data_IF_414598057781
#
_entry.id   IF_414598057781
#
_cell.length_a   1.000
_cell.length_b   1.000
_cell.length_c   1.000
_cell.angle_alpha   90.00
_cell.angle_beta   90.00
_cell.angle_gamma   90.00
#
_symmetry.space_group_name_H-M   'P 1'
#
loop_
_entity.id
_entity.type
_entity.pdbx_description
1 polymer ?
#
# COMPACT_ATOMS: atom_id res chain seq x y z
N UNK A 1 7.98 -1.79 -10.20
CA UNK A 1 8.97 -0.30 -9.83
C UNK A 1 7.83 1.11 -10.38
N UNK A 2 7.54 1.80 -9.53
CA UNK A 2 6.47 2.82 -9.93
C UNK A 2 6.98 3.51 -11.10
N UNK A 3 8.43 4.31 -10.89
CA UNK A 3 8.89 4.84 -11.62
C UNK A 3 9.38 4.33 -13.50
N UNK A 4 8.77 3.46 -13.75
CA UNK A 4 8.81 2.97 -15.00
C UNK A 4 7.40 2.80 -15.77
N UNK A 5 6.32 3.68 -14.94
CA UNK A 5 5.08 3.82 -15.54
C UNK A 5 5.90 4.82 -16.71
N UNK A 6 4.69 4.84 -17.60
CA UNK A 6 4.74 6.06 -19.05
C UNK A 6 3.95 7.14 -18.38
N UNK A 7 4.61 8.27 -18.93
CA UNK A 7 4.40 9.62 -18.06
C UNK A 7 3.27 10.17 -18.76
N UNK A 8 2.43 9.63 -20.11
CA UNK A 8 1.07 9.52 -20.80
C UNK A 8 0.02 8.88 -19.57
N UNK A 9 0.53 7.97 -19.25
CA UNK A 9 -0.51 6.82 -18.40
C UNK A 9 -0.24 7.73 -16.83
N UNK A 10 0.69 8.05 -16.46
CA UNK A 10 0.28 9.00 -15.20
C UNK A 10 -0.27 10.52 -15.35
N UNK A 11 -0.26 11.43 -16.24
CA UNK A 11 -1.31 12.48 -16.78
C UNK A 11 -2.88 11.97 -17.18
N UNK A 12 -2.98 10.55 -17.40
CA UNK A 12 -4.26 9.91 -18.06
C UNK A 12 -4.83 9.97 -16.54
N UNK A 13 -4.18 8.78 -15.68
CA UNK A 13 -4.82 8.99 -14.16
C UNK A 13 -4.77 10.06 -13.94
N UNK A 14 -4.26 11.38 -13.56
CA UNK A 14 -4.02 12.63 -13.05
C UNK A 14 -5.39 13.28 -13.28
N UNK A 15 -5.59 13.18 -14.70
CA UNK A 15 -6.72 13.85 -15.47
C UNK A 15 -8.12 12.96 -14.89
N UNK A 16 -8.20 11.83 -15.07
CA UNK A 16 -9.25 11.10 -14.43
C UNK A 16 -9.52 11.53 -12.67
N UNK A 17 -8.35 11.79 -12.11
CA UNK A 17 -8.53 11.87 -10.49
C UNK A 17 -8.92 13.66 -10.27
N UNK A 18 -8.58 14.42 -11.12
CA UNK A 18 -8.34 15.58 -11.14
C UNK A 18 -10.67 15.92 -11.19
N UNK A 19 -10.97 15.06 -11.61
CA UNK A 19 -12.60 15.05 -11.55
C UNK A 19 -12.92 14.97 -9.93
N UNK A 20 -12.60 14.47 -9.27
CA UNK A 20 -13.07 14.06 -8.17
C UNK A 20 -12.17 15.13 -7.05
N UNK A 21 -11.01 15.65 -7.55
CA UNK A 21 -10.78 16.96 -6.28
C UNK A 21 -11.23 18.52 -7.08
N UNK A 22 -11.79 18.82 -7.99
CA UNK A 22 -12.78 19.80 -8.33
C UNK A 22 -14.07 19.48 -8.00
N UNK A 23 -14.36 18.15 -7.39
CA UNK A 23 -15.71 18.62 -6.71
C UNK A 23 -15.49 18.11 -5.29
N UNK A 24 -13.95 18.37 -4.80
CA UNK A 24 -14.08 17.98 -3.58
C UNK A 24 -13.76 19.71 -3.07
N UNK A 25 -13.55 20.66 -4.12
CA UNK A 25 -12.70 22.01 -3.97
C UNK A 25 -10.93 21.69 -3.88
N UNK A 26 -10.39 21.22 -4.50
CA UNK A 26 -8.60 20.60 -3.92
C UNK A 26 -8.65 21.25 -5.57
N UNK A 27 -7.14 21.42 -5.11
CA UNK A 27 -6.33 21.94 -6.61
C UNK A 27 -6.10 20.45 -7.37
N UNK A 28 -6.30 20.60 -8.54
CA UNK A 28 -6.20 20.16 -10.18
C UNK A 28 -4.36 19.73 -9.56
N UNK A 29 -4.02 18.59 -10.66
CA UNK A 29 -2.17 18.41 -10.58
C UNK A 29 -2.34 17.19 -12.20
N UNK A 30 -1.57 17.12 -12.70
CA UNK A 30 -1.18 16.20 -13.70
C UNK A 30 0.15 15.78 -13.29
N UNK A 31 0.88 16.62 -12.19
CA UNK A 31 2.57 15.91 -11.68
C UNK A 31 2.54 14.72 -11.15
N UNK A 32 3.52 13.70 -11.53
CA UNK A 32 3.96 12.14 -10.74
C UNK A 32 3.91 13.00 -9.61
N UNK A 33 2.55 11.78 -9.03
CA UNK A 33 3.07 11.97 -6.95
C UNK A 33 4.78 11.23 -6.80
N UNK A 34 5.24 11.91 -5.86
CA UNK A 34 6.45 11.09 -5.40
C UNK A 34 6.03 10.05 -4.75
N UNK A 35 7.37 9.21 -5.04
CA UNK A 35 7.45 7.88 -4.53
C UNK A 35 7.16 8.12 -3.00
N UNK A 36 6.59 6.82 -2.69
CA UNK A 36 6.41 6.72 -1.00
C UNK A 36 7.07 5.47 -1.34
N UNK A 37 7.98 5.81 0.37
CA UNK A 37 8.78 4.68 0.92
C UNK A 37 8.28 3.66 1.07
N UNK A 38 8.96 2.50 0.69
CA UNK A 38 8.24 1.20 0.26
C UNK A 38 8.80 0.50 2.22
N UNK A 39 7.67 0.57 3.30
CA UNK A 39 7.55 0.38 4.32
C UNK A 39 7.74 -1.10 5.01
N UNK A 40 6.99 -1.84 3.93
CA UNK A 40 5.94 -2.44 3.98
C UNK A 40 7.28 -3.78 5.00
N UNK A 41 8.29 -4.17 4.91
CA UNK A 41 9.23 -5.36 5.68
C UNK A 41 9.36 -4.30 7.27
N UNK A 42 9.55 -3.10 7.39
CA UNK A 42 10.03 -2.62 8.78
C UNK A 42 7.99 -2.61 9.53
N UNK A 43 7.35 -2.32 8.64
CA UNK A 43 5.56 -2.18 9.44
C UNK A 43 5.65 -3.54 9.92
N UNK A 44 6.35 -4.34 9.01
CA UNK A 44 6.06 -5.86 9.30
C UNK A 44 6.45 -6.45 10.95
N UNK A 45 7.68 -5.92 11.28
CA UNK A 45 8.76 -6.08 12.06
C UNK A 45 7.60 -5.85 13.30
N UNK A 46 7.88 -4.51 13.46
CA UNK A 46 6.10 -4.12 14.22
C UNK A 46 5.37 -4.76 14.54
N UNK A 47 4.54 -5.73 13.80
CA UNK A 47 3.63 -6.28 13.94
C UNK A 47 3.85 -8.01 14.67
N UNK A 48 4.78 -8.13 14.60
CA UNK A 48 5.77 -9.38 14.82
C UNK A 48 6.10 -9.09 16.25
N UNK A 49 6.45 -7.79 16.56
CA UNK A 49 6.90 -7.42 18.32
C UNK A 49 5.20 -7.62 18.95
N UNK A 50 4.96 -6.09 18.50
CA UNK A 50 3.82 -5.75 19.04
C UNK A 50 2.43 -7.35 19.33
N UNK A 51 3.07 -8.28 18.49
CA UNK A 51 2.35 -9.41 18.81
C UNK A 51 0.71 -9.49 18.62
N UNK A 52 0.29 -8.72 18.29
CA UNK A 52 -1.35 -8.26 17.95
C UNK A 52 -1.97 -9.96 17.52
N UNK A 53 -3.19 -10.09 18.20
CA UNK A 53 -4.19 -11.50 17.78
C UNK A 53 -4.35 -11.80 16.35
N UNK A 54 -4.08 -10.53 15.39
CA UNK A 54 -5.20 -10.89 14.12
C UNK A 54 -3.83 -10.12 13.48
N UNK A 55 -3.29 -10.55 12.08
CA UNK A 55 -2.84 -9.76 11.07
C UNK A 55 -3.75 -9.56 10.15
N UNK A 56 -4.62 -9.02 9.36
CA UNK A 56 -5.58 -8.39 8.63
C UNK A 56 -4.66 -7.41 7.38
N UNK A 57 -4.97 -8.24 6.41
CA UNK A 57 -4.17 -7.56 5.09
C UNK A 57 -5.32 -7.45 4.25
N UNK A 58 -5.79 -6.13 3.69
CA UNK A 58 -6.59 -5.68 2.90
C UNK A 58 -6.62 -5.52 1.43
N UNK A 59 -5.13 -5.60 1.53
CA UNK A 59 -4.85 -5.26 -0.09
C UNK A 59 -3.30 -6.30 -0.51
N UNK A 60 -3.70 -7.25 -1.27
CA UNK A 60 -2.10 -8.02 -1.64
C UNK A 60 -2.23 -9.78 -0.85
N UNK A 61 -1.30 -9.98 -1.33
CA UNK A 61 -1.05 -11.61 -0.69
C UNK A 61 -0.13 -11.58 0.21
N UNK A 62 0.10 -11.88 1.38
CA UNK A 62 1.40 -11.97 2.34
C UNK A 62 2.02 -13.29 1.72
N UNK A 63 3.45 -13.12 1.88
CA UNK A 63 4.40 -14.03 1.67
C UNK A 63 4.34 -15.38 2.29
N UNK A 64 4.69 -16.32 1.91
CA UNK A 64 4.50 -17.85 3.04
C UNK A 64 5.43 -17.57 3.94
N UNK A 65 6.61 -16.90 3.83
CA UNK A 65 7.29 -16.38 5.14
C UNK A 65 6.68 -15.70 6.01
N UNK A 66 6.33 -14.79 5.76
CA UNK A 66 5.46 -13.68 6.84
C UNK A 66 4.51 -14.56 7.45
N UNK A 67 3.34 -15.60 6.72
CA UNK A 67 2.65 -16.12 7.47
C UNK A 67 3.07 -17.29 7.92
N UNK A 68 4.52 -17.93 8.06
CA UNK A 68 4.91 -18.73 9.11
C UNK A 68 5.49 -17.69 9.93
N UNK A 69 5.73 -16.78 9.78
CA UNK A 69 6.58 -15.75 10.84
C UNK A 69 5.33 -14.96 12.07
N UNK A 70 4.41 -14.81 11.21
CA UNK A 70 3.05 -14.68 12.39
C UNK A 70 2.67 -15.74 12.99
N UNK A 71 2.38 -17.36 12.25
CA UNK A 71 2.00 -18.68 13.45
C UNK A 71 2.95 -19.05 14.58
N UNK A 72 4.19 -18.85 13.79
CA UNK A 72 5.47 -19.06 14.97
C UNK A 72 5.19 -18.36 15.88
N UNK A 73 4.57 -17.05 16.04
CA UNK A 73 4.37 -16.00 17.48
C UNK A 73 2.97 -15.81 17.64
N UNK A 74 1.91 -17.10 17.60
CA UNK A 74 0.59 -16.97 17.32
C UNK A 74 -0.31 -16.55 17.39
N UNK A 75 0.33 -15.34 16.68
CA UNK A 75 -0.73 -14.32 15.39
C UNK A 75 -1.06 -15.12 14.16
N UNK A 76 -2.89 -15.27 14.43
CA UNK A 76 -3.52 -15.30 13.10
C UNK A 76 -3.57 -14.32 11.76
N UNK A 77 -3.57 -15.07 10.65
CA UNK A 77 -3.59 -14.36 9.43
C UNK A 77 -4.33 -14.16 8.51
N UNK A 78 -5.21 -13.11 8.38
CA UNK A 78 -6.42 -13.26 7.45
C UNK A 78 -5.85 -12.21 6.25
N UNK A 79 -6.48 -13.19 4.89
CA UNK A 79 -5.79 -12.42 4.04
C UNK A 79 -7.02 -12.39 2.63
N UNK A 80 -7.10 -11.00 2.09
CA UNK A 80 -8.34 -10.99 1.08
C UNK A 80 -7.94 -11.08 -0.24
#
# INVERSE_FOLDING_TARGET
DPARIPEDAVRAVQGALNRFRERLGLPTTLVRPPAVPDVVDAAFQVILEERPAVFSIGLGNPEASMVRECRARGIKVLAM
#
